data_IF_404405270096
#
_entry.id   IF_404405270096
#
_cell.length_a   1.000
_cell.length_b   1.000
_cell.length_c   1.000
_cell.angle_alpha   90.00
_cell.angle_beta   90.00
_cell.angle_gamma   90.00
#
_symmetry.space_group_name_H-M   'P 1'
#
loop_
_entity.id
_entity.type
_entity.pdbx_description
1 polymer ?
#
# COMPACT_ATOMS: atom_id res chain seq x y z
N UNK A 1 5.70 35.55 5.45
CA UNK A 1 5.64 34.54 5.34
C UNK A 1 4.52 33.59 4.33
N UNK A 2 4.89 32.74 3.68
CA UNK A 2 4.40 32.13 2.50
C UNK A 2 3.68 30.92 3.39
N UNK A 3 2.17 31.19 3.33
CA UNK A 3 1.52 30.34 4.07
C UNK A 3 1.79 28.33 3.25
N UNK A 4 1.91 27.76 4.08
CA UNK A 4 2.33 26.84 4.24
C UNK A 4 0.79 26.03 2.91
N UNK A 5 0.89 25.54 1.54
CA UNK A 5 0.07 25.24 1.01
C UNK A 5 -0.44 23.90 1.43
N UNK A 6 -2.04 23.77 2.03
CA UNK A 6 -2.50 22.59 2.74
C UNK A 6 -2.35 21.34 1.86
N UNK A 7 -1.98 21.86 0.21
CA UNK A 7 -1.77 20.57 -0.81
C UNK A 7 -0.27 20.16 -0.44
N UNK A 8 0.65 20.93 0.05
CA UNK A 8 1.74 19.96 0.17
C UNK A 8 1.81 18.95 1.29
N UNK A 9 1.31 19.13 2.72
CA UNK A 9 1.20 18.35 3.55
C UNK A 9 0.25 17.21 3.57
N UNK A 10 -1.06 17.51 2.74
CA UNK A 10 -1.79 16.30 2.19
C UNK A 10 -1.12 15.61 1.78
N UNK A 11 -0.56 15.78 0.24
CA UNK A 11 0.22 15.03 -0.49
C UNK A 11 1.70 14.01 -0.05
N UNK A 12 1.92 14.84 0.98
CA UNK A 12 3.64 14.28 1.98
C UNK A 12 2.17 13.41 2.60
N UNK A 13 1.71 13.43 3.41
CA UNK A 13 0.91 12.66 4.20
C UNK A 13 0.44 11.21 2.91
N UNK A 14 -0.27 11.57 2.09
CA UNK A 14 -0.07 10.61 1.13
C UNK A 14 0.85 9.50 0.90
N UNK A 15 2.18 10.25 0.79
CA UNK A 15 3.21 9.45 -0.08
C UNK A 15 3.57 8.64 1.33
N UNK A 16 3.54 9.65 2.56
CA UNK A 16 4.16 8.94 3.77
C UNK A 16 3.81 7.53 3.67
N UNK A 17 2.25 7.36 3.76
CA UNK A 17 1.35 6.34 3.75
C UNK A 17 1.26 5.48 2.73
N UNK A 18 1.66 5.66 1.43
CA UNK A 18 1.97 4.52 0.66
C UNK A 18 3.29 4.33 0.82
N UNK A 19 4.21 4.89 1.21
CA UNK A 19 5.70 4.48 1.55
C UNK A 19 5.34 3.32 2.83
N UNK A 20 4.72 3.78 3.61
CA UNK A 20 4.29 2.70 4.83
C UNK A 20 3.89 1.42 4.47
N UNK A 21 2.81 1.32 3.64
CA UNK A 21 2.17 0.76 3.34
C UNK A 21 3.04 -0.34 2.02
N UNK A 22 3.81 0.05 1.65
CA UNK A 22 5.05 -1.12 0.95
C UNK A 22 5.90 -1.26 1.69
N UNK A 23 6.55 -0.98 2.88
CA UNK A 23 7.42 -1.00 4.03
C UNK A 23 6.93 -2.41 4.89
N UNK A 24 5.44 -2.21 5.27
CA UNK A 24 4.75 -3.06 5.97
C UNK A 24 4.10 -4.30 5.15
N UNK A 25 4.41 -4.32 3.61
CA UNK A 25 4.39 -5.53 2.97
C UNK A 25 5.27 -6.48 2.79
N UNK A 26 6.61 -5.40 2.60
CA UNK A 26 7.66 -6.19 2.85
C UNK A 26 8.11 -6.80 4.13
N UNK A 27 7.74 -6.26 5.10
CA UNK A 27 7.89 -6.87 6.52
C UNK A 27 7.14 -8.17 6.79
N UNK A 28 5.96 -8.10 6.43
CA UNK A 28 4.84 -8.94 6.41
C UNK A 28 4.37 -10.20 5.76
N UNK A 29 5.03 -9.78 4.39
CA UNK A 29 4.97 -10.34 3.62
C UNK A 29 3.66 -10.49 2.42
N UNK A 30 3.13 -10.96 1.59
CA UNK A 30 1.83 -10.93 0.59
C UNK A 30 0.64 -11.27 1.51
N UNK A 31 0.08 -9.80 1.22
CA UNK A 31 -1.11 -9.38 2.21
C UNK A 31 -2.07 -9.12 1.28
N UNK A 32 -3.21 -9.20 1.20
CA UNK A 32 -4.38 -8.71 0.53
C UNK A 32 -4.85 -7.74 1.49
N UNK A 33 -5.44 -6.56 0.08
CA UNK A 33 -6.22 -4.95 0.35
C UNK A 33 -6.87 -5.13 2.11
N UNK A 34 -7.72 -5.90 2.18
CA UNK A 34 -8.66 -5.96 3.88
C UNK A 34 -7.42 -5.79 4.35
N UNK A 35 -6.03 -7.28 4.63
CA UNK A 35 -5.27 -7.17 5.49
C UNK A 35 -4.52 -5.82 6.09
N UNK A 36 -3.94 -5.27 4.34
CA UNK A 36 -3.12 -4.23 4.75
C UNK A 36 -4.00 -2.93 5.28
N UNK A 37 -5.31 -2.80 5.18
CA UNK A 37 -6.39 -2.27 5.75
C UNK A 37 -6.80 -2.57 7.10
N UNK A 38 -6.66 -3.82 7.82
CA UNK A 38 -6.46 -3.75 8.89
C UNK A 38 -5.27 -3.22 9.80
N UNK A 39 -4.23 -3.82 8.81
CA UNK A 39 -2.41 -3.21 9.59
C UNK A 39 -3.02 -1.72 9.93
N UNK A 40 -3.51 -0.82 8.72
CA UNK A 40 -3.75 0.85 8.89
C UNK A 40 -4.22 0.93 9.84
N UNK A 41 -5.16 0.22 10.03
CA UNK A 41 -5.98 0.61 11.56
C UNK A 41 -5.64 0.07 12.34
N UNK A 42 -4.90 -0.87 12.79
CA UNK A 42 -4.10 -1.09 13.97
C UNK A 42 -3.31 -0.39 14.40
N UNK A 43 -2.90 0.42 13.57
CA UNK A 43 -1.70 1.37 13.83
C UNK A 43 -2.28 2.80 14.02
N UNK A 44 -3.58 3.31 13.91
CA UNK A 44 -4.47 4.41 14.38
C UNK A 44 -4.27 5.21 13.30
N UNK A 45 -3.95 4.86 11.82
CA UNK A 45 -3.92 5.33 10.98
C UNK A 45 -5.20 5.69 9.93
N UNK A 46 -5.76 6.37 9.07
CA UNK A 46 -6.47 6.35 8.46
C UNK A 46 -6.42 5.73 7.49
N UNK A 47 -7.31 4.92 6.71
CA UNK A 47 -7.68 4.03 5.81
C UNK A 47 -8.36 4.80 4.66
N UNK A 48 -7.22 5.37 4.16
CA UNK A 48 -7.93 6.09 2.29
C UNK A 48 -7.58 5.03 1.15
N UNK A 49 -8.99 4.20 0.91
CA UNK A 49 -8.91 3.46 -0.44
C UNK A 49 -8.09 3.93 -1.42
N UNK A 50 -7.73 5.16 -1.59
CA UNK A 50 -7.72 6.05 -2.99
C UNK A 50 -5.88 5.66 -2.58
N UNK A 51 -4.97 6.16 -1.72
CA UNK A 51 -3.99 5.57 -1.09
C UNK A 51 -3.52 4.26 -1.38
N UNK A 52 -3.98 3.53 -1.08
CA UNK A 52 -3.78 2.00 -0.81
C UNK A 52 -3.97 2.17 -2.33
N UNK A 53 -5.05 1.66 -3.11
CA UNK A 53 -5.06 2.14 -4.41
C UNK A 53 -3.75 2.26 -5.39
N UNK A 54 -3.52 3.54 -5.02
CA UNK A 54 -2.13 4.31 -5.39
C UNK A 54 -0.89 3.45 -5.14
N UNK A 55 -0.43 2.96 -3.81
CA UNK A 55 0.33 2.58 -3.57
C UNK A 55 0.48 0.37 -3.86
N UNK A 56 -0.59 -0.25 -4.44
CA UNK A 56 -0.69 -1.15 -4.90
C UNK A 56 -0.58 -0.97 -6.48
N UNK A 57 -1.27 0.03 -7.10
CA UNK A 57 -0.87 -0.01 -8.19
C UNK A 57 -0.29 0.82 -9.16
N UNK A 58 0.82 1.52 -8.05
CA UNK A 58 1.41 2.81 -9.09
C UNK A 58 2.90 2.46 -8.31
N UNK A 59 3.07 1.55 -7.10
CA UNK A 59 3.91 1.16 -6.92
C UNK A 59 4.92 0.21 -8.07
N UNK A 60 6.33 0.52 -8.00
CA UNK A 60 7.37 -0.08 -8.81
C UNK A 60 7.52 -1.30 -7.96
N UNK A 61 7.41 -1.12 -6.97
CA UNK A 61 7.98 -2.78 -5.74
C UNK A 61 6.48 -3.81 -5.37
N UNK A 62 5.31 -3.09 -5.58
CA UNK A 62 4.30 -4.17 -5.42
C UNK A 62 3.36 -4.68 -6.71
N UNK A 63 3.35 -5.86 -6.76
CA UNK A 63 2.88 -6.82 -7.81
C UNK A 63 1.75 -7.76 -7.13
N UNK A 64 0.61 -7.27 -8.22
CA UNK A 64 -0.69 -8.98 -7.58
C UNK A 64 0.05 -10.36 -7.91
N UNK A 65 -0.04 -10.68 -6.85
CA UNK A 65 0.48 -12.10 -6.74
C UNK A 65 -0.89 -13.54 -7.19
N UNK A 66 -2.06 -12.45 -6.69
CA UNK A 66 -3.19 -13.63 -7.15
C UNK A 66 -4.00 -12.97 -6.74
N UNK A 67 -5.33 -13.64 -6.30
CA UNK A 67 -6.53 -13.16 -5.59
C UNK A 67 -6.74 -14.63 -4.47
N UNK A 68 -7.23 -13.99 -3.53
CA UNK A 68 -7.72 -14.91 -2.38
C UNK A 68 -9.14 -15.10 -2.32
N UNK A 69 -9.85 -16.04 -1.58
CA UNK A 69 -11.17 -15.88 -1.70
C UNK A 69 -11.49 -15.15 -0.16
N UNK A 70 -12.07 -13.93 0.27
CA UNK A 70 -12.04 -13.33 1.33
C UNK A 70 -13.60 -13.21 1.60
N UNK A 71 -13.67 -12.98 2.79
CA UNK A 71 -15.08 -12.78 3.60
C UNK A 71 -16.33 -12.56 2.66
N UNK A 72 -15.96 -11.92 1.83
CA UNK A 72 -17.18 -10.96 0.88
C UNK A 72 -17.18 -11.12 -0.35
N UNK A 73 -15.93 -12.24 -0.88
CA UNK A 73 -15.99 -12.63 -2.05
C UNK A 73 -14.22 -12.16 -2.51
N UNK A 74 -13.55 -12.84 -3.85
CA UNK A 74 -12.50 -12.45 -4.03
C UNK A 74 -11.89 -11.26 -3.99
N UNK A 75 -10.79 -11.53 -3.15
CA UNK A 75 -10.13 -10.23 -3.02
C UNK A 75 -8.78 -10.34 -3.60
N UNK A 76 -7.91 -9.25 -4.22
CA UNK A 76 -6.62 -9.13 -4.58
C UNK A 76 -5.22 -9.52 -3.50
N UNK A 77 -4.44 -10.61 -4.16
CA UNK A 77 -3.54 -10.38 -2.85
C UNK A 77 -2.39 -9.81 -3.25
N UNK A 78 -1.34 -9.05 -2.78
CA UNK A 78 -0.30 -8.34 -2.92
C UNK A 78 0.98 -8.64 -2.30
N UNK A 79 2.06 -8.70 -3.36
CA UNK A 79 3.12 -8.97 -2.49
C UNK A 79 4.24 -7.86 -3.19
N UNK A 80 4.91 -7.59 -2.14
CA UNK A 80 6.51 -6.86 -2.12
C UNK A 80 7.46 -7.66 -2.79
N UNK A 81 7.39 -7.25 -4.12
CA UNK A 81 8.60 -7.88 -4.99
C UNK A 81 9.85 -6.49 -5.68
N UNK A 82 10.40 -6.81 -4.93
CA UNK A 82 11.81 -6.34 -5.93
C UNK A 82 11.80 -7.10 -7.09
N UNK A 83 11.53 -6.78 -8.40
CA UNK A 83 12.86 -7.71 -9.42
C UNK A 83 14.16 -7.52 -9.04
N UNK A 84 14.34 -9.22 -8.46
CA UNK A 84 15.34 -9.78 -8.87
C UNK A 84 15.50 -9.36 -10.41
N UNK A 85 16.52 -8.49 -10.64
CA UNK A 85 16.63 -8.65 -11.95
C UNK A 85 17.62 -10.32 -12.84
N UNK A 86 16.42 -10.91 -12.43
CA UNK A 86 16.98 -12.44 -13.13
C UNK A 86 17.00 -12.03 -14.47
N UNK A 87 18.54 -11.57 -15.19
CA UNK A 87 18.98 -11.48 -16.45
C UNK A 87 19.76 -13.05 -16.42
N UNK A 88 19.58 -13.12 -17.46
CA UNK A 88 19.90 -14.86 -17.77
C UNK A 88 21.84 -14.20 -18.20
#
# INVERSE_FOLDING_TARGET
MGRPSRWSDERKANREQAEWIVGWLRENGPATTPEIVDALRSEGRAVRAHILQRALRKSPFVHRVGSETGVRGEVSRWAFGVEEDTRP
#
